data_IF_870775683159
#
_entry.id   IF_870775683159
#
_cell.length_a   1.000
_cell.length_b   1.000
_cell.length_c   1.000
_cell.angle_alpha   90.00
_cell.angle_beta   90.00
_cell.angle_gamma   90.00
#
_symmetry.space_group_name_H-M   'P 1'
#
loop_
_entity.id
_entity.type
_entity.pdbx_description
1 polymer ?
#
# COMPACT_ATOMS: atom_id res chain seq x y z
N UNK A 1 -17.06 14.51 -6.80
CA UNK A 1 -16.24 15.32 -7.92
C UNK A 1 -16.18 14.45 -9.18
N UNK A 2 -15.94 13.47 -9.02
CA UNK A 2 -16.05 12.15 -10.37
C UNK A 2 -17.41 12.66 -11.59
N UNK A 3 -18.82 12.56 -10.81
CA UNK A 3 -19.70 12.86 -11.44
C UNK A 3 -20.04 13.93 -12.26
N UNK A 4 -19.45 15.54 -11.29
CA UNK A 4 -19.48 16.21 -11.96
C UNK A 4 -18.61 16.85 -13.55
N UNK A 5 -17.16 15.89 -13.06
CA UNK A 5 -16.31 15.81 -14.02
C UNK A 5 -17.20 15.42 -15.63
N UNK A 6 -17.65 14.62 -15.33
CA UNK A 6 -17.83 13.24 -15.90
C UNK A 6 -19.67 14.46 -17.13
N UNK A 7 -20.16 14.87 -16.15
CA UNK A 7 -21.11 15.74 -16.53
C UNK A 7 -20.45 16.86 -17.53
N UNK A 8 -19.30 17.52 -17.41
CA UNK A 8 -18.78 18.19 -17.96
C UNK A 8 -18.64 17.60 -19.48
N UNK A 9 -17.66 16.22 -19.38
CA UNK A 9 -17.23 16.06 -20.97
C UNK A 9 -18.64 15.78 -21.33
N UNK A 10 -19.52 15.45 -21.08
CA UNK A 10 -20.99 15.20 -21.74
C UNK A 10 -21.59 16.64 -22.37
N UNK A 11 -21.65 17.43 -21.76
CA UNK A 11 -22.15 19.03 -22.19
C UNK A 11 -21.03 19.22 -23.27
N UNK A 12 -19.41 18.92 -23.11
CA UNK A 12 -18.70 19.57 -24.09
C UNK A 12 -18.97 18.05 -25.56
N UNK A 13 -19.38 17.27 -25.06
CA UNK A 13 -19.63 16.59 -26.20
C UNK A 13 -21.25 17.05 -27.50
N UNK A 14 -21.82 17.22 -26.34
CA UNK A 14 -23.26 17.93 -27.10
C UNK A 14 -22.78 19.13 -27.98
N UNK A 15 -22.15 20.35 -26.94
CA UNK A 15 -21.57 21.69 -27.72
C UNK A 15 -20.50 21.22 -28.99
N UNK A 16 -19.95 20.71 -29.31
CA UNK A 16 -18.94 20.02 -30.32
C UNK A 16 -20.05 19.86 -31.14
N UNK A 17 -21.08 18.61 -30.98
CA UNK A 17 -21.69 18.17 -32.51
C UNK A 17 -22.61 19.49 -33.05
N UNK A 18 -22.81 20.45 -31.95
CA UNK A 18 -23.78 21.55 -32.24
C UNK A 18 -22.64 22.42 -33.34
N UNK A 19 -21.84 22.39 -32.89
CA UNK A 19 -20.56 23.38 -33.42
C UNK A 19 -20.37 22.66 -34.81
N UNK A 20 -20.33 21.57 -35.17
CA UNK A 20 -19.93 20.97 -35.99
C UNK A 20 -20.92 20.80 -37.37
N UNK A 21 -22.55 20.77 -36.59
CA UNK A 21 -23.66 20.88 -37.50
C UNK A 21 -23.73 22.41 -37.91
N UNK A 22 -23.41 23.45 -37.43
CA UNK A 22 -23.16 24.64 -38.15
C UNK A 22 -21.81 24.80 -39.08
N UNK A 23 -20.91 23.94 -39.03
CA UNK A 23 -19.74 24.05 -39.66
C UNK A 23 -18.88 24.84 -38.73
N UNK A 24 -18.64 25.18 -37.38
CA UNK A 24 -18.07 25.87 -37.02
C UNK A 24 -17.33 25.02 -36.00
N UNK A 25 -15.84 24.87 -37.35
CA UNK A 25 -14.53 24.11 -37.10
C UNK A 25 -13.81 24.46 -35.61
N UNK A 26 -13.97 25.87 -35.79
CA UNK A 26 -12.72 26.32 -35.18
C UNK A 26 -13.46 26.61 -33.48
N UNK A 27 -14.61 26.58 -32.91
CA UNK A 27 -14.88 26.13 -32.25
C UNK A 27 -15.41 24.87 -31.45
N UNK A 28 -15.49 23.95 -32.61
CA UNK A 28 -15.41 22.54 -32.48
C UNK A 28 -14.19 21.73 -32.13
N UNK A 29 -12.87 22.28 -32.53
CA UNK A 29 -11.24 22.12 -32.07
C UNK A 29 -11.13 22.86 -30.65
N UNK A 30 -11.21 24.14 -30.08
CA UNK A 30 -11.54 24.66 -28.95
C UNK A 30 -12.47 23.85 -27.73
N UNK A 31 -13.34 23.19 -28.41
CA UNK A 31 -14.42 22.50 -27.56
C UNK A 31 -13.76 21.03 -27.45
N UNK A 32 -13.36 20.57 -28.10
CA UNK A 32 -12.27 19.60 -28.13
C UNK A 32 -11.13 19.70 -26.65
N UNK A 33 -10.53 20.19 -27.19
CA UNK A 33 -8.79 20.66 -26.70
C UNK A 33 -9.93 20.88 -24.75
N UNK A 34 -10.59 21.25 -24.37
CA UNK A 34 -11.39 20.99 -22.95
C UNK A 34 -11.86 19.83 -22.91
N UNK A 35 -12.45 19.30 -23.65
CA UNK A 35 -12.97 17.88 -23.31
C UNK A 35 -11.55 17.15 -23.07
N UNK A 36 -10.81 17.42 -23.65
CA UNK A 36 -9.54 16.26 -23.35
C UNK A 36 -8.78 16.79 -21.95
N UNK A 37 -8.99 17.53 -21.55
CA UNK A 37 -8.55 18.79 -20.02
C UNK A 37 -8.95 17.81 -18.70
N UNK A 38 -10.59 17.67 -19.32
CA UNK A 38 -11.14 16.42 -18.58
C UNK A 38 -11.46 15.48 -18.46
N UNK A 39 -11.12 14.62 -19.45
CA UNK A 39 -10.73 13.51 -19.50
C UNK A 39 -9.09 13.08 -19.04
N UNK A 40 -8.28 13.69 -18.95
CA UNK A 40 -7.13 13.79 -18.61
C UNK A 40 -7.00 13.70 -16.72
N UNK A 41 -7.39 15.37 -16.61
CA UNK A 41 -8.50 15.26 -14.80
C UNK A 41 -8.70 14.12 -14.32
N UNK A 42 -9.97 13.35 -15.20
CA UNK A 42 -10.38 12.00 -14.76
C UNK A 42 -9.99 10.76 -14.36
N UNK A 43 -9.02 10.99 -15.53
CA UNK A 43 -7.80 9.45 -15.22
C UNK A 43 -6.65 10.28 -14.99
N UNK A 44 -6.56 10.71 -14.22
CA UNK A 44 -5.66 11.71 -12.60
C UNK A 44 -6.32 11.23 -11.73
N UNK A 45 -7.57 10.97 -11.18
CA UNK A 45 -7.96 11.33 -10.12
C UNK A 45 -8.26 9.35 -10.14
N UNK A 46 -8.49 8.51 -11.16
CA UNK A 46 -8.32 7.24 -11.16
C UNK A 46 -6.96 6.73 -11.18
N UNK A 47 -6.08 7.06 -11.70
CA UNK A 47 -4.92 6.84 -11.17
C UNK A 47 -4.28 7.20 -10.51
N UNK A 48 -4.44 7.91 -9.44
CA UNK A 48 -4.32 8.60 -8.17
C UNK A 48 -5.23 7.52 -6.81
N UNK A 49 -6.51 6.96 -7.29
CA UNK A 49 -7.05 6.13 -6.78
C UNK A 49 -6.05 4.50 -7.04
N UNK A 50 -5.60 4.52 -8.17
CA UNK A 50 -4.77 3.26 -8.28
C UNK A 50 -3.57 3.04 -7.50
N UNK A 51 -2.91 4.47 -7.81
CA UNK A 51 -1.36 4.53 -6.48
C UNK A 51 -1.93 4.28 -5.44
N UNK A 52 -2.61 4.58 -4.55
CA UNK A 52 -2.94 4.38 -3.24
C UNK A 52 -2.86 2.93 -3.19
N UNK A 53 -3.83 2.38 -4.33
CA UNK A 53 -4.15 1.01 -4.05
C UNK A 53 -2.94 0.40 -4.44
N UNK A 54 -1.83 0.58 -5.53
CA UNK A 54 -0.78 -0.29 -5.67
C UNK A 54 0.26 0.18 -4.25
N UNK A 55 0.24 1.05 -3.92
CA UNK A 55 0.71 0.91 -2.20
C UNK A 55 0.23 0.42 -1.21
N UNK A 56 -0.80 -0.64 -1.59
CA UNK A 56 -1.84 -1.26 -0.40
C UNK A 56 -1.70 -2.40 -1.19
N UNK A 57 -1.45 -2.96 -2.20
CA UNK A 57 -1.77 -4.62 -3.15
C UNK A 57 -0.77 -4.93 -3.23
N UNK A 58 0.47 -4.76 -2.08
CA UNK A 58 1.19 -5.91 -1.99
C UNK A 58 0.30 -6.46 -0.42
N UNK A 59 -0.40 -7.65 -0.28
CA UNK A 59 -0.51 -8.61 0.77
C UNK A 59 0.77 -9.04 1.16
N UNK A 60 1.22 -7.65 2.72
CA UNK A 60 2.32 -8.00 3.51
C UNK A 60 1.33 -8.73 3.95
N UNK A 61 1.66 -10.15 3.74
CA UNK A 61 1.26 -11.20 5.13
C UNK A 61 2.28 -11.03 6.39
N UNK A 62 1.12 -10.18 6.89
CA UNK A 62 1.50 -9.84 8.60
C UNK A 62 1.20 -10.94 9.43
N UNK A 63 2.45 -11.34 10.26
CA UNK A 63 2.39 -12.62 11.27
C UNK A 63 1.62 -11.45 12.52
N UNK A 64 0.95 -12.33 13.26
CA UNK A 64 0.66 -12.01 14.72
C UNK A 64 1.65 -12.51 15.72
N UNK A 65 1.20 -11.40 16.85
CA UNK A 65 2.61 -11.64 17.77
C UNK A 65 2.83 -13.09 18.14
N UNK A 66 1.74 -13.95 17.97
CA UNK A 66 2.47 -15.66 18.27
C UNK A 66 3.42 -16.14 17.09
N UNK A 67 2.48 -16.07 15.80
CA UNK A 67 3.12 -16.74 14.63
C UNK A 67 4.58 -15.87 14.82
N UNK A 68 4.89 -14.82 14.81
CA UNK A 68 6.08 -13.68 14.77
C UNK A 68 7.35 -14.62 16.01
N UNK A 69 6.62 -15.33 16.97
CA UNK A 69 7.41 -15.74 17.97
C UNK A 69 8.05 -16.85 17.61
N UNK A 70 7.07 -17.93 17.30
CA UNK A 70 7.18 -19.18 16.96
C UNK A 70 8.39 -19.32 15.79
N UNK A 71 8.39 -18.22 14.91
CA UNK A 71 9.22 -18.21 13.92
C UNK A 71 10.86 -18.10 13.96
N UNK A 72 10.57 -16.87 14.91
CA UNK A 72 11.92 -16.50 15.85
C UNK A 72 12.41 -17.42 16.68
N UNK A 73 11.45 -18.60 17.72
CA UNK A 73 12.12 -19.07 18.49
C UNK A 73 11.45 -18.32 19.82
N UNK A 74 11.22 -17.19 20.31
CA UNK A 74 11.05 -16.36 21.29
C UNK A 74 9.93 -16.42 22.07
N UNK A 75 9.97 -15.87 23.22
CA UNK A 75 8.41 -15.53 24.08
C UNK A 75 7.65 -14.21 23.09
N UNK A 76 6.73 -13.94 23.01
CA UNK A 76 5.82 -13.35 22.44
C UNK A 76 5.73 -11.92 23.22
N UNK A 77 6.33 -11.57 24.63
CA UNK A 77 6.26 -10.67 25.13
C UNK A 77 7.85 -9.85 24.57
N UNK A 78 8.80 -10.71 24.08
CA UNK A 78 10.35 -10.21 23.55
C UNK A 78 10.19 -9.78 22.17
N UNK A 79 9.11 -10.58 21.57
CA UNK A 79 8.66 -9.81 20.24
C UNK A 79 7.87 -8.52 20.37
N UNK A 80 7.06 -8.29 21.17
CA UNK A 80 6.56 -6.74 21.49
C UNK A 80 7.03 -5.95 21.68
N UNK A 81 8.41 -6.12 22.61
CA UNK A 81 9.55 -5.24 23.16
C UNK A 81 10.60 -4.92 22.36
N UNK A 82 10.15 -5.87 21.07
CA UNK A 82 10.96 -5.31 19.33
C UNK A 82 10.30 -4.63 18.87
N UNK A 83 8.98 -4.75 18.84
CA UNK A 83 8.01 -4.10 17.63
C UNK A 83 8.72 -2.83 17.01
N UNK A 84 9.55 -2.20 17.31
CA UNK A 84 10.22 -1.32 16.15
C UNK A 84 10.94 -1.42 15.64
N UNK A 85 11.85 -2.74 16.37
CA UNK A 85 12.95 -3.00 15.04
C UNK A 85 12.15 -4.27 14.69
N UNK A 86 11.46 -5.01 14.57
CA UNK A 86 10.78 -5.74 13.58
C UNK A 86 9.77 -5.05 12.93
N UNK A 87 9.50 -3.79 12.56
CA UNK A 87 8.69 -3.00 12.33
C UNK A 87 7.03 -3.15 12.44
N UNK A 88 7.17 -3.66 13.57
CA UNK A 88 6.02 -3.73 13.91
C UNK A 88 4.54 -2.86 13.70
N UNK A 89 3.58 -2.94 13.48
CA UNK A 89 2.33 -2.21 13.50
C UNK A 89 1.18 -2.86 14.59
N UNK A 90 0.54 -1.48 14.72
CA UNK A 90 -0.23 -1.45 15.49
C UNK A 90 -1.74 -1.91 14.51
N UNK A 91 -2.72 -2.68 14.02
CA UNK A 91 -4.09 -2.83 13.50
C UNK A 91 -4.93 -3.80 14.33
N UNK A 92 -6.19 -2.88 14.23
CA UNK A 92 -6.84 -3.21 15.41
C UNK A 92 -6.37 -3.28 16.84
N UNK A 93 -5.55 -2.70 17.33
CA UNK A 93 -5.46 -2.55 18.77
C UNK A 93 -4.38 -3.64 18.99
N UNK A 94 -4.31 -4.54 18.18
CA UNK A 94 -3.00 -5.70 17.84
C UNK A 94 -1.35 -5.65 17.03
N UNK A 95 -0.46 -6.10 17.70
CA UNK A 95 0.41 -6.19 16.91
C UNK A 95 0.87 -7.06 15.72
N UNK A 96 1.41 -6.36 14.30
CA UNK A 96 1.09 -7.27 13.24
C UNK A 96 2.59 -6.90 12.85
N UNK A 97 3.36 -8.11 12.34
CA UNK A 97 4.86 -7.84 11.83
C UNK A 97 4.58 -8.03 10.27
N UNK A 98 5.56 -7.56 9.65
CA UNK A 98 5.94 -7.65 8.29
C UNK A 98 6.62 -9.64 8.11
N UNK A 99 5.67 -10.06 7.08
CA UNK A 99 6.68 -11.51 7.25
C UNK A 99 7.71 -11.49 6.73
N UNK A 100 8.14 -10.82 5.45
CA UNK A 100 9.05 -10.69 5.22
C UNK A 100 10.62 -10.41 6.02
N UNK A 101 10.26 -9.66 7.36
CA UNK A 101 11.37 -8.76 8.51
C UNK A 101 11.25 -10.37 9.35
N UNK A 102 10.23 -10.64 9.98
CA UNK A 102 10.14 -11.73 10.44
C UNK A 102 11.30 -13.13 9.97
N UNK A 103 10.87 -13.95 8.84
CA UNK A 103 11.52 -14.49 8.01
C UNK A 103 13.15 -15.00 7.65
N UNK A 104 13.19 -13.24 7.55
CA UNK A 104 14.62 -12.87 7.59
C UNK A 104 15.37 -13.17 8.90
N UNK A 105 14.84 -12.30 9.99
CA UNK A 105 15.44 -12.59 11.51
C UNK A 105 15.86 -13.67 11.72
N UNK A 106 14.21 -14.52 11.07
CA UNK A 106 14.53 -16.14 11.62
C UNK A 106 15.70 -16.79 10.68
N UNK A 107 16.01 -16.51 9.63
CA UNK A 107 17.48 -17.60 9.30
C UNK A 107 18.54 -16.49 10.09
N UNK A 108 18.43 -15.36 9.88
CA UNK A 108 19.60 -15.10 10.97
C UNK A 108 19.60 -15.69 12.58
N UNK A 109 18.99 -15.61 13.30
CA UNK A 109 18.76 -16.08 14.65
C UNK A 109 18.70 -18.12 14.35
N UNK A 110 18.66 -18.29 13.69
CA UNK A 110 18.76 -19.94 13.48
C UNK A 110 20.23 -20.11 13.19
N UNK A 111 21.06 -19.05 12.72
CA UNK A 111 22.70 -19.33 12.29
C UNK A 111 23.02 -18.82 12.72
N UNK A 112 22.85 -18.42 14.68
CA UNK A 112 23.58 -17.52 15.91
C UNK A 112 23.63 -18.94 17.04
N UNK A 113 24.74 -20.48 16.84
CA UNK A 113 25.10 -20.88 17.83
C UNK A 113 25.20 -20.08 19.00
N UNK A 114 24.13 -20.16 20.01
CA UNK A 114 24.01 -19.28 21.35
C UNK A 114 25.81 -19.39 22.19
N UNK A 115 26.63 -18.59 22.08
CA UNK A 115 27.85 -18.89 23.02
C UNK A 115 27.19 -19.16 24.10
N UNK A 116 27.87 -20.35 24.76
CA UNK A 116 27.50 -21.42 25.73
C UNK A 116 27.54 -20.38 27.13
N UNK A 117 26.35 -21.01 27.32
CA UNK A 117 26.02 -21.43 29.14
C UNK A 117 26.76 -22.24 28.88
N UNK A 118 28.08 -21.81 30.45
CA UNK A 118 28.70 -22.85 30.93
C UNK A 118 28.00 -23.24 31.71
N UNK A 119 28.31 -25.11 31.60
CA UNK A 119 27.51 -25.85 32.86
C UNK A 119 27.91 -25.65 34.53
N UNK A 120 27.08 -24.75 35.24
CA UNK A 120 27.62 -24.67 36.67
C UNK A 120 27.67 -26.07 37.60
N UNK A 121 29.08 -26.61 37.11
CA UNK A 121 29.75 -27.83 37.96
C UNK A 121 30.28 -26.76 39.36
N UNK A 122 29.56 -26.39 40.16
CA UNK A 122 29.32 -26.42 41.54
C UNK A 122 30.07 -27.86 42.65
N UNK A 123 31.73 -27.75 42.75
CA UNK A 123 31.59 -28.97 43.59
C UNK A 123 31.63 -28.57 45.09
N UNK A 124 30.40 -29.53 45.80
CA UNK A 124 30.53 -29.69 47.00
C UNK A 124 30.20 -31.18 47.44
#
# INVERSE_FOLDING_TARGET
MQSYISKKIEQCKTKIMHALDRNDYMSAIKLRAVQKEFEELLNAFDNAGNAVIDATDKPQIFYTTREAADVLGVHPSSVTRKAAFLHGQKINGRWHFPKKIIDEEGLRTRGRVRPGRRPHNSPR
#
